data_IF_774096414398
#
_entry.id   IF_774096414398
#
_cell.length_a   1.000
_cell.length_b   1.000
_cell.length_c   1.000
_cell.angle_alpha   90.00
_cell.angle_beta   90.00
_cell.angle_gamma   90.00
#
_symmetry.space_group_name_H-M   'P 1'
#
loop_
_entity.id
_entity.type
_entity.pdbx_description
1 polymer ?
#
# COMPACT_ATOMS: atom_id res chain seq x y z
N UNK A 1 -20.42 -13.11 -64.41
CA UNK A 1 -21.04 -13.36 -63.00
C UNK A 1 -19.76 -14.17 -62.59
N UNK A 2 -19.24 -14.83 -62.03
CA UNK A 2 -19.06 -14.46 -60.26
C UNK A 2 -17.76 -13.66 -60.04
N UNK A 3 -17.71 -12.85 -58.67
CA UNK A 3 -16.75 -12.57 -58.14
C UNK A 3 -16.93 -13.25 -56.86
N UNK A 4 -15.47 -14.21 -56.60
CA UNK A 4 -15.66 -13.98 -55.29
C UNK A 4 -14.09 -15.06 -54.55
N UNK A 5 -13.57 -14.82 -53.93
CA UNK A 5 -12.41 -15.37 -53.19
C UNK A 5 -10.88 -14.59 -53.04
N UNK A 6 -11.22 -13.42 -52.53
CA UNK A 6 -9.59 -13.02 -52.08
C UNK A 6 -9.49 -13.45 -50.27
N UNK A 7 -8.53 -14.40 -50.33
CA UNK A 7 -8.26 -14.68 -48.82
C UNK A 7 -7.79 -13.93 -48.52
N UNK A 8 -7.52 -12.78 -47.58
CA UNK A 8 -6.90 -11.77 -47.40
C UNK A 8 -6.24 -12.59 -46.42
N UNK A 9 -4.74 -12.88 -46.66
CA UNK A 9 -4.16 -12.79 -46.27
C UNK A 9 -3.53 -11.83 -44.80
N UNK A 10 -3.41 -12.22 -43.56
CA UNK A 10 -3.58 -11.39 -42.77
C UNK A 10 -1.39 -11.30 -42.67
N UNK A 11 -1.80 -9.96 -43.18
CA UNK A 11 0.30 -9.62 -43.14
C UNK A 11 1.01 -10.17 -41.68
N UNK A 12 1.89 -10.57 -42.12
CA UNK A 12 2.96 -11.15 -40.53
C UNK A 12 2.91 -10.66 -39.89
N UNK A 13 2.84 -8.59 -40.03
CA UNK A 13 2.73 -7.92 -38.74
C UNK A 13 1.43 -7.59 -38.27
N UNK A 14 0.71 -8.25 -38.77
CA UNK A 14 -1.19 -8.53 -37.65
C UNK A 14 -1.01 -9.54 -36.88
N UNK A 15 0.26 -10.57 -37.79
CA UNK A 15 0.07 -11.90 -36.57
C UNK A 15 1.00 -11.37 -35.16
N UNK A 16 2.18 -11.04 -35.53
CA UNK A 16 3.22 -10.24 -34.42
C UNK A 16 2.53 -9.32 -33.88
N UNK A 17 1.77 -8.53 -34.10
CA UNK A 17 0.79 -7.61 -33.12
C UNK A 17 0.34 -8.33 -32.01
N UNK A 18 -0.89 -9.61 -33.04
CA UNK A 18 -1.40 -10.28 -32.15
C UNK A 18 -0.85 -11.20 -30.62
N UNK A 19 0.43 -11.42 -31.25
CA UNK A 19 1.55 -12.55 -30.36
C UNK A 19 2.18 -11.70 -29.54
N UNK A 20 2.22 -10.37 -29.48
CA UNK A 20 3.14 -9.30 -28.84
C UNK A 20 1.48 -8.96 -27.85
N UNK A 21 0.68 -8.72 -28.21
CA UNK A 21 -0.61 -8.40 -27.00
C UNK A 21 -0.82 -10.06 -26.20
N UNK A 22 -0.68 -11.49 -26.96
CA UNK A 22 -1.09 -12.54 -25.98
C UNK A 22 0.62 -12.39 -25.15
N UNK A 23 1.31 -11.99 -25.73
CA UNK A 23 3.02 -12.40 -24.42
C UNK A 23 2.44 -11.00 -23.45
N UNK A 24 2.59 -10.06 -23.79
CA UNK A 24 2.33 -8.84 -22.52
C UNK A 24 1.38 -9.10 -21.70
N UNK A 25 0.08 -9.81 -22.06
CA UNK A 25 -1.29 -9.89 -21.38
C UNK A 25 -1.19 -11.20 -21.10
N UNK A 26 -0.39 -11.88 -21.48
CA UNK A 26 -0.53 -13.61 -21.15
C UNK A 26 0.85 -13.60 -19.92
N UNK A 27 1.74 -13.00 -19.85
CA UNK A 27 2.49 -13.10 -19.02
C UNK A 27 2.24 -12.17 -17.59
N UNK A 28 1.45 -11.68 -17.77
CA UNK A 28 1.00 -10.84 -16.51
C UNK A 28 -0.16 -11.90 -15.71
N UNK A 29 -0.94 -12.62 -16.83
CA UNK A 29 -1.76 -13.45 -15.71
C UNK A 29 -1.17 -14.62 -15.27
N UNK A 30 0.21 -15.13 -14.79
CA UNK A 30 0.37 -15.56 -14.38
C UNK A 30 1.13 -15.45 -13.21
N UNK A 31 0.69 -14.36 -12.86
CA UNK A 31 1.42 -13.20 -11.17
C UNK A 31 0.55 -12.89 -10.70
N UNK A 32 -0.86 -12.55 -11.12
CA UNK A 32 -2.19 -12.27 -10.69
C UNK A 32 -2.60 -13.03 -9.46
N UNK A 33 -2.66 -12.99 -8.21
CA UNK A 33 -4.04 -14.02 -7.59
C UNK A 33 -5.41 -13.83 -7.80
N UNK A 34 -5.89 -14.77 -7.65
CA UNK A 34 -7.43 -15.00 -7.61
C UNK A 34 -7.98 -13.48 -7.92
N UNK A 35 -8.83 -13.09 -8.42
CA UNK A 35 -9.79 -11.62 -8.77
C UNK A 35 -10.97 -11.36 -7.89
N UNK A 36 -11.42 -10.98 -7.15
CA UNK A 36 -12.27 -10.74 -6.73
C UNK A 36 -13.42 -9.05 -6.79
N UNK A 37 -14.74 -9.18 -7.13
CA UNK A 37 -15.62 -7.48 -7.06
C UNK A 37 -15.34 -6.75 -5.97
N UNK A 38 -14.51 -7.14 -4.56
CA UNK A 38 -14.23 -6.37 -3.21
C UNK A 38 -12.75 -6.56 -2.71
N UNK A 39 -12.24 -6.21 -2.51
CA UNK A 39 -10.57 -6.06 -2.09
C UNK A 39 -10.98 -6.76 -1.43
N UNK A 40 -11.80 -6.60 0.08
CA UNK A 40 -11.45 -7.80 1.04
C UNK A 40 -11.76 -9.57 0.47
N UNK A 41 -12.67 -9.72 -0.55
CA UNK A 41 -13.26 -10.93 -1.04
C UNK A 41 -11.04 -11.34 -1.76
N UNK A 42 -10.85 -10.50 -2.48
CA UNK A 42 -9.50 -10.95 -2.93
C UNK A 42 -8.11 -11.16 -2.10
N UNK A 43 -8.11 -10.39 -0.90
CA UNK A 43 -7.51 -10.60 0.12
C UNK A 43 -7.82 -11.86 0.51
N UNK A 44 -8.82 -12.25 0.72
CA UNK A 44 -8.94 -13.37 1.54
C UNK A 44 -9.35 -15.06 0.73
N UNK A 45 -8.77 -14.50 -0.32
CA UNK A 45 -8.32 -15.74 -1.68
C UNK A 45 -6.95 -16.32 -1.41
N UNK A 46 -5.97 -15.62 -0.41
CA UNK A 46 -4.74 -15.69 0.02
C UNK A 46 -5.03 -16.37 1.43
N UNK A 47 -5.69 -15.46 2.10
CA UNK A 47 -5.45 -15.29 3.64
C UNK A 47 -6.32 -16.20 4.18
N UNK A 48 -6.21 -17.21 5.68
CA UNK A 48 -7.37 -18.41 5.80
C UNK A 48 -8.27 -17.50 6.79
N UNK A 49 -7.92 -16.76 7.27
CA UNK A 49 -9.01 -16.15 8.80
C UNK A 49 -9.75 -14.80 8.05
N UNK A 50 -10.54 -14.96 8.42
CA UNK A 50 -11.25 -13.18 8.34
C UNK A 50 -10.57 -12.24 8.30
N UNK A 51 -10.46 -11.23 7.30
CA UNK A 51 -9.86 -10.04 7.38
C UNK A 51 -10.67 -8.99 7.40
N UNK A 52 -10.20 -7.75 7.64
CA UNK A 52 -11.42 -6.43 7.68
C UNK A 52 -10.36 -5.49 7.00
N UNK A 53 -10.79 -5.01 6.08
CA UNK A 53 -9.92 -3.57 5.14
C UNK A 53 -10.06 -2.28 6.40
N UNK A 54 -9.12 -2.08 6.88
CA UNK A 54 -9.44 -1.21 7.45
C UNK A 54 -9.37 0.56 6.75
N UNK A 55 -8.09 0.23 5.66
CA UNK A 55 -7.95 1.50 4.63
C UNK A 55 -7.36 0.95 3.47
N UNK A 56 -7.98 1.59 2.46
CA UNK A 56 -7.49 1.55 1.24
C UNK A 56 -7.28 2.95 0.66
N UNK A 57 -6.22 3.30 -0.87
CA UNK A 57 -5.62 4.39 -1.23
C UNK A 57 -5.41 4.01 -2.33
N UNK A 58 -5.95 4.81 -3.81
CA UNK A 58 -5.74 4.49 -5.30
C UNK A 58 -4.59 4.92 -5.81
N UNK A 59 -3.63 5.80 -5.32
CA UNK A 59 -2.52 6.71 -5.51
C UNK A 59 -1.52 5.49 -5.93
N UNK A 60 -1.09 4.44 -4.69
CA UNK A 60 -0.40 3.53 -4.80
C UNK A 60 -0.69 2.20 -4.93
N UNK A 61 -2.13 2.04 -4.57
CA UNK A 61 -2.88 1.24 -4.63
C UNK A 61 -2.40 0.36 -2.89
N UNK A 62 -2.24 1.33 -2.58
CA UNK A 62 -2.23 0.57 -1.08
C UNK A 62 -3.40 0.51 0.31
N UNK A 63 -3.16 -0.84 0.60
CA UNK A 63 -4.10 -1.47 1.97
C UNK A 63 -3.64 -1.47 3.07
N UNK A 64 -4.16 -0.88 3.96
CA UNK A 64 -4.28 -1.98 5.48
C UNK A 64 -5.56 -3.00 5.67
N UNK A 65 -5.14 -3.72 6.21
CA UNK A 65 -6.35 -4.94 6.51
C UNK A 65 -5.93 -5.32 8.25
N UNK A 66 -7.02 -5.78 8.66
CA UNK A 66 -6.65 -6.53 9.88
C UNK A 66 -7.28 -8.10 9.97
N UNK A 67 -6.22 -8.97 10.27
CA UNK A 67 -6.33 -10.46 10.63
C UNK A 67 -6.28 -10.65 12.22
N UNK A 68 -7.32 -11.55 12.71
CA UNK A 68 -7.25 -11.83 14.22
C UNK A 68 -6.38 -10.39 15.06
N UNK A 69 -5.57 -10.15 15.77
CA UNK A 69 -4.87 -9.18 16.17
C UNK A 69 -3.76 -8.45 15.28
N UNK A 70 -3.57 -8.98 14.13
CA UNK A 70 -2.43 -8.28 12.79
C UNK A 70 -2.77 -7.43 12.71
N UNK A 71 -2.01 -5.81 12.58
CA UNK A 71 -2.16 -5.47 10.88
C UNK A 71 -1.21 -5.52 9.82
N UNK A 72 -1.82 -5.82 8.43
CA UNK A 72 -0.70 -5.88 7.70
C UNK A 72 -0.89 -4.38 6.61
N UNK A 73 0.56 -4.27 6.45
CA UNK A 73 -0.02 -3.16 4.85
C UNK A 73 0.53 -4.04 3.82
N UNK A 74 -0.13 -3.75 2.90
CA UNK A 74 0.57 -4.38 1.29
C UNK A 74 -0.02 -3.38 0.05
N UNK A 75 0.09 -3.57 -0.52
CA UNK A 75 -0.47 -2.96 -2.34
C UNK A 75 -1.64 -4.33 -2.99
N UNK A 76 -2.39 -3.81 -3.92
CA UNK A 76 -3.37 -4.46 -4.83
C UNK A 76 -3.03 -3.65 -6.09
N UNK A 77 -3.80 -4.32 -7.15
CA UNK A 77 -4.01 -4.38 -8.28
C UNK A 77 -5.21 -4.24 -8.80
N UNK A 78 -6.16 -3.08 -9.08
CA UNK A 78 -7.39 -2.38 -9.98
C UNK A 78 -7.28 -2.65 -11.33
N UNK A 79 -8.28 -3.81 -12.07
CA UNK A 79 -8.16 -4.09 -13.44
C UNK A 79 -9.88 -4.12 -14.16
N UNK A 80 -10.34 -3.51 -14.64
CA UNK A 80 -11.91 -3.54 -15.35
C UNK A 80 -12.81 -4.10 -14.32
N UNK A 81 -12.26 -2.77 -13.25
CA UNK A 81 -13.31 -2.95 -12.00
C UNK A 81 -13.31 -4.14 -11.07
N UNK A 82 -12.35 -4.79 -10.91
CA UNK A 82 -11.88 -6.31 -10.32
C UNK A 82 -10.92 -5.80 -9.69
N UNK A 83 -10.50 -5.98 -8.59
CA UNK A 83 -9.70 -6.55 -7.47
C UNK A 83 -8.80 -7.71 -7.50
N UNK A 84 -7.46 -7.66 -7.44
CA UNK A 84 -6.18 -8.56 -7.50
C UNK A 84 -5.62 -8.48 -6.17
N UNK A 85 -5.42 -9.52 -5.52
CA UNK A 85 -3.87 -9.37 -4.34
C UNK A 85 -3.29 -10.46 -4.77
N UNK A 86 -2.13 -9.87 -4.59
CA UNK A 86 -0.68 -10.67 -4.55
C UNK A 86 -0.28 -10.96 -3.36
N UNK A 87 0.35 -12.19 -2.78
CA UNK A 87 1.44 -12.29 -2.08
C UNK A 87 2.95 -12.34 -2.63
N UNK A 88 3.24 -11.60 -3.64
CA UNK A 88 4.24 -11.68 -4.22
C UNK A 88 4.64 -10.42 -4.51
N UNK A 89 5.83 -10.29 -2.79
CA UNK A 89 6.25 -9.09 -2.26
C UNK A 89 4.95 -9.35 -1.13
N UNK A 90 4.84 -9.84 -0.03
CA UNK A 90 4.99 -10.01 1.14
C UNK A 90 6.19 -9.09 2.15
N UNK A 91 5.96 -7.58 1.77
CA UNK A 91 6.62 -7.42 2.50
C UNK A 91 4.93 -7.19 3.58
N UNK A 92 4.56 -7.54 3.74
CA UNK A 92 3.02 -7.79 5.03
C UNK A 92 3.82 -7.20 6.28
N UNK A 93 4.19 -6.16 6.46
CA UNK A 93 4.66 -6.56 8.28
C UNK A 93 3.49 -6.23 9.10
N UNK A 94 3.30 -7.76 9.47
CA UNK A 94 2.79 -8.35 10.74
C UNK A 94 3.05 -7.65 12.29
N UNK A 95 2.31 -7.02 13.00
CA UNK A 95 2.06 -6.60 13.96
C UNK A 95 1.43 -6.67 14.58
N UNK A 96 1.78 -7.84 16.05
CA UNK A 96 0.88 -7.81 17.24
C UNK A 96 0.19 -6.96 17.92
N UNK A 97 -0.66 -6.31 18.30
CA UNK A 97 -0.68 -5.29 18.60
C UNK A 97 -1.22 -5.49 20.23
N UNK A 98 0.23 -5.16 20.79
CA UNK A 98 0.40 -5.31 22.46
C UNK A 98 -0.81 -4.05 22.83
N UNK A 99 -1.31 -3.46 23.91
CA UNK A 99 -2.10 -2.30 24.75
C UNK A 99 -2.04 -1.25 24.27
N UNK A 100 -0.89 -0.51 22.91
CA UNK A 100 -0.84 0.51 22.19
C UNK A 100 -1.74 1.21 21.35
N UNK A 101 -2.25 2.45 21.93
CA UNK A 101 -3.18 3.41 20.99
C UNK A 101 -3.04 3.60 19.93
N UNK A 102 -1.24 3.64 19.35
CA UNK A 102 -1.04 3.67 17.94
C UNK A 102 0.26 3.16 17.22
N UNK A 103 -0.57 2.39 16.68
CA UNK A 103 0.85 2.09 15.46
C UNK A 103 1.49 2.61 14.59
N UNK A 104 3.12 3.18 14.44
CA UNK A 104 3.36 3.72 13.12
C UNK A 104 4.59 2.47 12.66
N UNK A 105 4.70 2.43 11.15
CA UNK A 105 5.94 2.11 10.69
C UNK A 105 6.46 2.47 9.71
N UNK A 106 7.93 2.39 9.45
CA UNK A 106 8.58 3.69 8.01
C UNK A 106 8.98 2.12 7.79
N UNK A 107 8.46 1.84 6.19
CA UNK A 107 8.67 1.03 5.29
C UNK A 107 9.88 1.27 3.73
N UNK A 108 10.53 0.66 3.31
CA UNK A 108 11.06 1.14 2.31
C UNK A 108 10.57 -0.25 0.79
N UNK A 109 9.67 0.63 -0.01
CA UNK A 109 9.23 -0.46 -1.08
C UNK A 109 9.59 0.21 -2.57
N UNK A 110 10.17 -1.07 -3.46
CA UNK A 110 10.79 -1.22 -4.85
C UNK A 110 9.74 -0.07 -5.55
N UNK A 111 10.08 0.65 -6.59
CA UNK A 111 9.15 1.65 -7.40
C UNK A 111 8.15 2.53 -6.74
N UNK A 112 8.49 2.26 -4.91
CA UNK A 112 7.02 3.56 -4.52
C UNK A 112 7.99 4.35 -3.71
N UNK A 113 9.44 4.36 -2.89
CA UNK A 113 9.96 4.67 -2.35
C UNK A 113 9.56 4.16 -0.48
N UNK A 114 9.83 5.34 0.06
CA UNK A 114 9.89 4.79 1.72
C UNK A 114 8.18 5.25 1.95
N UNK A 115 7.59 4.66 2.51
CA UNK A 115 6.39 4.32 2.76
C UNK A 115 5.74 4.60 4.73
N UNK A 116 4.98 5.25 4.77
CA UNK A 116 5.06 5.64 6.46
C UNK A 116 3.94 4.99 6.47
N UNK A 117 3.10 3.98 7.29
CA UNK A 117 1.68 3.71 7.58
C UNK A 117 1.85 3.01 9.02
N UNK A 118 0.20 3.25 9.44
CA UNK A 118 0.13 2.56 10.70
C UNK A 118 -1.52 2.90 11.19
N UNK A 119 -2.36 2.38 12.53
CA UNK A 119 -3.13 2.71 12.76
C UNK A 119 -3.24 3.91 14.35
N UNK A 120 -4.02 4.56 14.17
CA UNK A 120 -4.47 4.98 15.58
C UNK A 120 -5.90 4.48 16.18
N UNK A 121 -5.42 3.65 17.62
CA UNK A 121 -6.84 2.81 18.17
C UNK A 121 -7.73 4.15 19.11
N UNK A 122 -8.64 4.59 18.43
CA UNK A 122 -9.14 6.21 19.65
C UNK A 122 -10.94 5.93 19.32
N UNK A 123 -11.44 6.42 20.34
CA UNK A 123 -12.74 6.92 20.03
C UNK A 123 -13.74 7.65 19.84
N UNK A 124 -12.27 9.06 19.40
CA UNK A 124 -12.33 10.28 18.87
C UNK A 124 -12.02 10.20 17.43
N UNK A 125 -12.77 10.98 16.34
CA UNK A 125 -12.57 11.40 15.26
C UNK A 125 -11.14 11.77 14.89
N UNK A 126 -10.37 11.34 14.29
CA UNK A 126 -9.21 11.14 14.11
C UNK A 126 -8.91 11.99 12.33
N UNK A 127 -8.47 13.19 12.38
CA UNK A 127 -8.08 13.82 10.57
C UNK A 127 -6.94 13.47 10.44
N UNK A 128 -6.15 14.12 10.82
CA UNK A 128 -4.34 13.17 10.39
C UNK A 128 -3.12 12.98 11.63
N UNK A 129 -2.30 12.55 10.99
CA UNK A 129 -1.18 12.24 11.87
C UNK A 129 -0.02 12.94 10.98
N UNK A 130 0.63 13.65 12.17
CA UNK A 130 1.66 14.24 11.70
C UNK A 130 2.74 13.44 12.31
N UNK A 131 4.04 13.05 11.45
CA UNK A 131 5.28 12.40 11.55
C UNK A 131 6.11 13.39 11.27
N UNK A 132 7.06 13.60 12.43
CA UNK A 132 8.21 14.16 12.46
C UNK A 132 9.56 13.28 12.69
N UNK A 133 10.70 13.26 11.58
CA UNK A 133 12.05 12.35 11.55
C UNK A 133 12.82 13.51 12.35
N UNK A 134 13.63 13.30 13.06
CA UNK A 134 14.40 13.90 13.63
C UNK A 134 16.04 13.10 13.43
N UNK A 135 16.88 14.03 12.77
CA UNK A 135 18.34 13.39 12.58
C UNK A 135 18.77 13.30 13.80
N UNK A 136 19.28 11.64 14.45
CA UNK A 136 19.81 11.69 15.79
C UNK A 136 20.99 12.18 15.66
N UNK A 137 21.86 12.59 14.65
CA UNK A 137 23.41 12.89 14.72
C UNK A 137 23.22 14.58 14.48
N UNK A 138 22.08 15.23 14.29
CA UNK A 138 21.90 16.73 14.08
C UNK A 138 20.68 17.00 14.25
N UNK A 139 19.84 17.31 15.42
CA UNK A 139 18.74 17.01 15.63
C UNK A 139 18.12 18.97 15.52
N UNK A 140 18.51 19.37 14.97
CA UNK A 140 18.05 20.50 13.87
C UNK A 140 17.60 20.36 12.26
N UNK A 141 18.06 18.93 11.91
CA UNK A 141 17.69 18.60 10.68
C UNK A 141 16.55 17.64 11.25
N UNK A 142 14.99 18.52 10.75
CA UNK A 142 13.82 17.62 10.82
C UNK A 142 13.09 17.66 9.37
N UNK A 143 12.76 16.49 9.11
CA UNK A 143 11.24 16.24 8.07
C UNK A 143 10.22 15.79 9.20
N UNK A 144 8.75 16.88 8.10
CA UNK A 144 7.90 16.68 9.13
C UNK A 144 6.81 15.94 7.54
N UNK A 145 5.66 14.90 7.79
CA UNK A 145 5.02 14.71 6.74
C UNK A 145 3.53 14.86 7.97
N UNK A 146 2.47 14.88 6.85
CA UNK A 146 0.94 15.64 7.38
C UNK A 146 0.74 14.04 6.58
N UNK A 147 0.02 13.11 7.24
CA UNK A 147 -0.88 11.92 6.58
C UNK A 147 -2.57 12.42 7.10
N UNK A 148 -3.62 11.96 6.16
CA UNK A 148 -4.97 11.89 6.27
C UNK A 148 -5.10 10.36 6.81
N UNK A 149 -6.29 10.90 7.82
CA UNK A 149 -6.47 9.10 8.89
C UNK A 149 -7.75 9.06 8.05
N UNK A 150 -7.94 7.59 7.56
CA UNK A 150 -9.22 7.36 6.90
C UNK A 150 -9.65 6.07 7.69
N UNK A 151 -11.07 6.21 8.34
CA UNK A 151 -11.20 5.00 9.08
C UNK A 151 -10.14 3.70 9.90
N UNK A 152 -9.69 4.96 10.68
CA UNK A 152 -8.23 5.03 12.04
C UNK A 152 -6.89 4.17 11.07
N UNK A 153 -6.94 4.13 10.10
CA UNK A 153 -5.49 4.01 9.15
C UNK A 153 -5.22 4.81 8.37
N UNK A 154 -3.82 5.14 8.18
CA UNK A 154 -2.92 5.87 7.46
C UNK A 154 -2.13 5.65 6.40
N UNK A 155 -1.81 5.94 5.71
CA UNK A 155 -0.83 5.88 4.37
C UNK A 155 -0.04 6.92 3.95
N UNK A 156 1.32 7.55 4.67
CA UNK A 156 1.60 8.47 3.37
C UNK A 156 3.25 7.97 2.55
N UNK A 157 3.06 8.59 1.84
CA UNK A 157 4.28 8.58 1.01
C UNK A 157 5.54 9.68 1.09
N UNK A 158 6.84 9.55 1.47
CA UNK A 158 7.78 10.54 1.61
C UNK A 158 8.54 10.45 0.10
N UNK A 159 8.21 11.70 -0.05
CA UNK A 159 8.65 12.58 -1.52
C UNK A 159 10.49 12.25 -1.85
N UNK A 160 10.82 12.53 -0.96
CA UNK A 160 12.76 12.12 -0.54
C UNK A 160 13.23 11.04 -0.34
N UNK A 161 13.59 9.96 -0.59
CA UNK A 161 14.46 8.89 0.42
C UNK A 161 15.00 9.49 1.42
N UNK A 162 14.40 8.89 2.50
CA UNK A 162 15.29 9.38 4.30
C UNK A 162 15.96 8.36 4.21
N UNK A 163 15.75 6.90 3.71
CA UNK A 163 16.98 5.95 4.25
C UNK A 163 17.05 4.90 2.79
N UNK A 164 17.95 3.80 3.05
CA UNK A 164 18.24 2.53 1.99
C UNK A 164 17.82 2.00 2.53
N UNK A 165 17.35 1.34 4.20
CA UNK A 165 16.67 0.47 4.51
C UNK A 165 16.13 0.77 6.26
N UNK A 166 15.24 -0.25 6.26
CA UNK A 166 14.80 -0.41 7.88
C UNK A 166 15.82 0.31 8.82
N UNK A 167 16.82 -0.69 9.16
CA UNK A 167 17.91 -0.36 9.94
C UNK A 167 18.81 0.81 9.77
N UNK A 168 18.70 1.72 8.45
CA UNK A 168 19.27 2.98 8.18
C UNK A 168 18.00 3.78 8.79
N UNK A 169 17.05 3.55 8.51
CA UNK A 169 16.23 4.59 9.01
C UNK A 169 16.15 4.54 10.89
N UNK A 170 16.17 3.31 11.33
CA UNK A 170 16.30 3.53 12.82
C UNK A 170 17.35 3.46 13.57
N UNK A 171 18.94 3.86 12.67
CA UNK A 171 20.21 4.66 13.14
C UNK A 171 20.35 5.76 13.01
N UNK A 172 19.03 6.38 11.89
CA UNK A 172 19.49 8.24 11.25
C UNK A 172 18.22 8.42 11.99
N UNK A 173 16.88 8.17 12.23
CA UNK A 173 15.70 8.86 12.40
C UNK A 173 15.46 8.68 13.82
N UNK A 174 15.17 9.63 14.99
CA UNK A 174 14.21 9.26 15.41
C UNK A 174 12.62 10.17 15.54
N UNK A 175 11.59 9.19 15.41
CA UNK A 175 10.33 8.98 14.94
C UNK A 175 9.49 9.61 15.91
N UNK A 176 8.87 10.74 15.80
CA UNK A 176 7.63 11.31 16.30
C UNK A 176 6.33 11.34 15.81
N UNK A 177 5.31 10.93 16.37
CA UNK A 177 4.13 11.28 16.04
C UNK A 177 2.96 11.84 16.87
N UNK A 178 2.33 12.89 16.01
CA UNK A 178 1.24 13.53 17.00
C UNK A 178 0.08 13.37 15.62
N UNK A 179 -1.13 13.09 16.89
CA UNK A 179 -2.53 12.52 16.21
C UNK A 179 -3.21 13.64 16.34
N UNK A 180 -3.79 14.96 15.62
CA UNK A 180 -4.92 15.54 15.61
C UNK A 180 -6.33 14.92 15.25
N UNK A 181 -7.62 15.66 16.33
CA UNK A 181 -8.88 15.42 15.76
C UNK A 181 -9.25 16.26 14.42
N UNK A 182 -10.38 16.10 13.93
CA UNK A 182 -11.39 17.18 13.52
C UNK A 182 -11.22 18.56 13.45
N UNK A 183 -11.15 18.72 15.04
CA UNK A 183 -11.45 20.14 15.79
C UNK A 183 -9.81 20.99 15.31
N UNK A 184 -8.63 19.99 15.14
CA UNK A 184 -7.96 20.30 15.04
C UNK A 184 -6.98 20.40 16.68
N UNK A 185 -7.46 19.90 17.51
CA UNK A 185 -6.79 19.30 18.62
C UNK A 185 -6.01 18.16 18.81
N UNK A 186 -4.95 18.17 19.64
CA UNK A 186 -4.08 16.74 19.89
C UNK A 186 -4.48 16.08 20.69
N UNK A 187 -4.82 14.64 20.00
CA UNK A 187 -5.45 13.28 20.76
C UNK A 187 -4.39 12.61 21.75
N UNK A 188 -3.00 12.44 20.87
CA UNK A 188 -2.16 11.75 21.47
C UNK A 188 -0.72 11.95 20.79
N UNK A 189 0.28 11.77 21.43
CA UNK A 189 1.84 12.22 20.69
C UNK A 189 2.03 10.82 21.58
N UNK A 190 3.42 10.27 20.44
CA UNK A 190 3.92 9.19 21.08
C UNK A 190 5.05 9.27 19.72
N UNK A 191 6.86 8.87 20.99
CA UNK A 191 8.05 8.46 20.17
C UNK A 191 8.42 7.03 19.66
N UNK A 192 8.79 6.55 18.83
CA UNK A 192 9.15 5.53 18.38
C UNK A 192 10.83 5.60 18.20
#
# INVERSE_FOLDING_TARGET
MERLGQKKATSPRSLLIMVVVFLVFGIGKMWYGDSSDTLEGAIRKLWKFPVTVVMSEDAHNGVIFKEKEMYVFNTYDKWLGRYFYSGSGEDGWRYDVGFDAMMLRTIYQEGIGDVVWGVVDTVKPVKEVEVLFIDRKDPTHTISMKIPVTNKGFIGYQKNQLYVSETDAANKWQVHAVVYASDGSVLMKKDF
#
